data_IF_241776259417
#
_entry.id   IF_241776259417
#
_cell.length_a   1.000
_cell.length_b   1.000
_cell.length_c   1.000
_cell.angle_alpha   90.00
_cell.angle_beta   90.00
_cell.angle_gamma   90.00
#
_symmetry.space_group_name_H-M   'P 1'
#
loop_
_entity.id
_entity.type
_entity.pdbx_description
1 polymer ?
#
# COMPACT_ATOMS: atom_id res chain seq x y z
N UNK A 1 11.71 -33.24 65.08
CA UNK A 1 12.49 -33.00 63.40
C UNK A 1 11.58 -32.28 62.33
N UNK A 2 10.03 -32.29 62.40
CA UNK A 2 9.26 -32.18 61.22
C UNK A 2 8.89 -30.89 60.57
N UNK A 3 8.25 -29.72 61.67
CA UNK A 3 7.99 -28.67 61.06
C UNK A 3 8.95 -27.81 60.65
N UNK A 4 9.94 -27.87 60.93
CA UNK A 4 10.91 -26.71 60.48
C UNK A 4 11.04 -26.86 58.52
N UNK A 5 11.34 -28.22 58.11
CA UNK A 5 11.12 -28.69 56.71
C UNK A 5 10.06 -28.00 56.06
N UNK A 6 8.51 -27.80 56.55
CA UNK A 6 7.62 -27.22 55.92
C UNK A 6 7.43 -26.02 55.86
N UNK A 7 8.12 -25.05 56.74
CA UNK A 7 7.76 -23.84 56.95
C UNK A 7 9.41 -23.12 55.65
N UNK A 8 10.27 -24.16 55.39
CA UNK A 8 11.51 -23.10 54.27
C UNK A 8 10.86 -23.78 53.02
N UNK A 9 9.81 -24.49 52.98
CA UNK A 9 9.67 -24.96 51.64
C UNK A 9 8.16 -24.14 50.98
N UNK A 10 7.58 -23.40 52.21
CA UNK A 10 6.47 -22.34 52.11
C UNK A 10 6.95 -20.75 51.36
N UNK A 11 8.23 -20.67 52.01
CA UNK A 11 8.83 -19.37 51.98
C UNK A 11 9.42 -19.39 49.83
N UNK A 12 10.17 -20.29 50.07
CA UNK A 12 10.54 -21.05 48.13
C UNK A 12 9.74 -20.04 47.26
N UNK A 13 8.34 -20.72 47.57
CA UNK A 13 7.18 -20.56 46.52
C UNK A 13 6.33 -18.93 46.30
N UNK A 14 7.61 -18.55 47.20
CA UNK A 14 6.73 -16.64 47.47
C UNK A 14 7.27 -16.67 46.41
N UNK A 15 8.31 -16.57 45.94
CA UNK A 15 9.83 -15.56 45.55
C UNK A 15 9.92 -15.53 44.18
N UNK A 16 8.99 -16.98 43.37
CA UNK A 16 9.18 -16.58 42.06
C UNK A 16 7.95 -15.81 41.65
N UNK A 17 6.80 -15.31 42.17
CA UNK A 17 6.04 -14.36 41.59
C UNK A 17 6.21 -13.04 41.79
N UNK A 18 7.50 -12.51 41.84
CA UNK A 18 8.47 -11.22 41.84
C UNK A 18 8.85 -11.11 40.47
N UNK A 19 8.58 -10.07 39.86
CA UNK A 19 9.43 -9.63 38.67
C UNK A 19 9.26 -10.74 37.33
N UNK A 20 7.87 -11.01 36.55
CA UNK A 20 7.51 -9.98 35.68
C UNK A 20 6.91 -8.70 35.87
N UNK A 21 7.51 -7.84 35.61
CA UNK A 21 7.39 -6.62 34.74
C UNK A 21 7.87 -6.95 33.72
N UNK A 22 6.43 -6.33 33.28
CA UNK A 22 6.50 -6.51 31.46
C UNK A 22 7.40 -5.20 31.39
N UNK A 23 7.87 -5.01 30.88
CA UNK A 23 9.20 -3.88 30.24
C UNK A 23 8.28 -3.43 29.66
N UNK A 24 8.20 -1.88 29.81
CA UNK A 24 7.26 -1.27 29.07
C UNK A 24 8.55 -0.54 27.63
N UNK A 25 9.44 -1.07 28.22
CA UNK A 25 10.32 -0.65 26.87
C UNK A 25 10.25 -1.37 25.14
N UNK A 26 9.12 -2.49 25.80
CA UNK A 26 8.80 -2.79 24.27
C UNK A 26 8.14 -1.60 23.84
N UNK A 27 9.61 -1.52 22.47
CA UNK A 27 9.07 -0.58 21.39
C UNK A 27 7.41 -0.23 20.94
N UNK A 28 6.65 0.64 21.14
CA UNK A 28 5.41 0.91 20.48
C UNK A 28 5.68 0.27 19.28
N UNK A 29 4.44 -0.97 19.35
CA UNK A 29 4.16 -1.42 18.30
C UNK A 29 3.77 -0.89 17.05
N UNK A 30 4.70 -0.33 15.94
CA UNK A 30 4.56 0.67 14.70
C UNK A 30 3.05 0.64 14.72
N UNK A 31 2.89 1.94 14.78
CA UNK A 31 0.95 1.58 13.93
C UNK A 31 0.95 1.91 12.75
N UNK A 32 0.59 1.27 12.02
CA UNK A 32 0.74 0.72 10.38
C UNK A 32 -0.89 0.60 9.80
N UNK A 33 -1.29 1.60 11.11
CA UNK A 33 -2.83 1.99 10.36
C UNK A 33 -3.52 1.91 9.00
N UNK A 34 -5.10 0.89 9.38
CA UNK A 34 -4.93 -0.06 8.27
C UNK A 34 -5.08 0.29 6.59
N UNK A 35 -4.61 0.04 5.73
CA UNK A 35 -4.10 0.14 4.15
C UNK A 35 -5.68 0.27 3.59
N UNK A 36 -5.30 1.32 2.79
CA UNK A 36 -6.52 1.93 2.02
C UNK A 36 -6.33 2.14 0.70
N UNK A 37 -6.98 2.19 -0.81
CA UNK A 37 -7.04 2.74 -1.88
C UNK A 37 -8.32 3.68 -2.11
N UNK A 38 -8.26 4.65 -2.67
CA UNK A 38 -9.88 5.73 -2.60
C UNK A 38 -9.26 6.71 -4.06
N UNK A 39 -10.74 6.65 -4.34
CA UNK A 39 -10.36 8.11 -5.39
C UNK A 39 -12.31 8.05 -5.93
N UNK A 40 -12.08 8.82 -6.81
CA UNK A 40 -13.49 9.13 -7.22
C UNK A 40 -13.29 9.31 -8.96
N UNK A 41 -14.35 8.28 -9.83
CA UNK A 41 -13.84 8.03 -11.47
C UNK A 41 -15.63 9.12 -11.58
N UNK A 42 -14.78 10.02 -12.56
CA UNK A 42 -15.88 11.18 -13.48
C UNK A 42 -16.82 11.71 -11.81
N UNK A 43 -16.28 11.85 -10.47
CA UNK A 43 -16.82 12.81 -9.48
C UNK A 43 -17.92 11.21 -8.86
N UNK A 44 -17.77 10.00 -8.91
CA UNK A 44 -18.81 8.78 -8.44
C UNK A 44 -17.49 8.29 -7.70
N UNK A 45 -18.10 8.05 -6.42
CA UNK A 45 -16.79 6.94 -5.13
C UNK A 45 -16.42 5.78 -5.71
N UNK A 46 -15.32 5.71 -6.20
CA UNK A 46 -14.84 4.25 -6.68
C UNK A 46 -14.57 3.16 -5.58
N UNK A 47 -15.68 1.93 -5.58
CA UNK A 47 -15.69 1.07 -4.25
C UNK A 47 -14.51 -0.10 -4.47
N UNK A 48 -14.17 -0.15 -3.83
CA UNK A 48 -12.68 -1.54 -4.18
C UNK A 48 -13.26 -2.59 -2.95
N UNK A 49 -14.57 -3.23 -2.82
CA UNK A 49 -14.88 -4.24 -1.96
C UNK A 49 -13.63 -5.35 -2.42
N UNK A 50 -13.00 -6.19 -1.45
CA UNK A 50 -12.05 -7.16 -1.96
C UNK A 50 -13.37 -8.31 -1.77
N UNK A 51 -12.87 -9.48 -2.06
CA UNK A 51 -13.96 -11.01 -2.04
C UNK A 51 -12.69 -11.98 -1.74
N UNK A 52 -13.45 -13.59 -1.77
CA UNK A 52 -12.00 -14.64 -1.33
C UNK A 52 -11.01 -14.58 -2.31
N UNK A 53 -11.43 -14.46 -3.55
CA UNK A 53 -10.61 -14.60 -4.99
C UNK A 53 -9.84 -13.21 -5.37
N UNK A 54 -10.09 -12.21 -4.74
CA UNK A 54 -9.97 -10.90 -5.55
C UNK A 54 -9.79 -9.93 -4.09
N UNK A 55 -8.61 -9.64 -4.36
CA UNK A 55 -8.49 -8.01 -3.47
C UNK A 55 -8.78 -6.62 -3.99
N UNK A 56 -9.77 -6.24 -3.38
CA UNK A 56 -9.83 -4.38 -4.04
C UNK A 56 -8.74 -3.63 -3.56
N UNK A 57 -7.50 -3.91 -3.31
CA UNK A 57 -6.66 -3.17 -3.19
C UNK A 57 -5.25 -4.50 -3.68
N UNK A 58 -4.32 -3.56 -3.98
CA UNK A 58 -2.65 -4.30 -4.75
C UNK A 58 -1.92 -3.11 -4.47
N UNK A 59 -0.18 -3.53 -4.13
CA UNK A 59 0.51 -2.83 -3.61
C UNK A 59 1.55 -3.46 -3.74
N UNK A 60 2.93 -3.11 -4.84
CA UNK A 60 3.86 -3.71 -4.57
C UNK A 60 5.36 -2.68 -5.45
N UNK A 61 6.39 -2.54 -4.55
CA UNK A 61 7.40 -2.06 -4.81
C UNK A 61 8.41 -2.78 -5.02
N UNK A 62 9.95 -2.38 -5.65
CA UNK A 62 10.21 -3.40 -6.24
C UNK A 62 11.93 -2.54 -6.55
N UNK A 63 12.74 -2.45 -5.08
CA UNK A 63 13.90 -1.41 -4.37
C UNK A 63 15.25 -1.52 -5.63
N UNK A 64 15.06 -3.19 -6.01
CA UNK A 64 15.75 -3.97 -6.70
C UNK A 64 15.48 -4.50 -7.93
N UNK A 65 15.99 -4.83 -8.85
CA UNK A 65 15.11 -5.60 -9.94
C UNK A 65 14.92 -6.94 -9.81
N UNK A 66 13.61 -7.10 -10.35
CA UNK A 66 13.53 -8.83 -9.85
C UNK A 66 12.34 -9.40 -10.74
N UNK A 67 12.35 -10.47 -11.18
CA UNK A 67 11.08 -11.17 -11.83
C UNK A 67 10.47 -10.60 -13.06
N UNK A 68 11.40 -9.97 -13.67
CA UNK A 68 11.31 -9.05 -14.99
C UNK A 68 10.99 -7.63 -14.46
N UNK A 69 10.63 -7.50 -13.45
CA UNK A 69 10.53 -6.09 -13.23
C UNK A 69 12.09 -5.20 -12.67
N UNK A 70 12.04 -3.65 -13.70
CA UNK A 70 12.92 -3.23 -13.21
C UNK A 70 13.19 -2.41 -11.61
N UNK A 71 14.45 -2.01 -11.34
CA UNK A 71 14.83 -1.46 -9.77
C UNK A 71 13.75 0.21 -9.76
N UNK A 72 13.28 0.79 -8.64
CA UNK A 72 12.40 1.23 -8.35
C UNK A 72 10.93 1.36 -9.26
N UNK A 73 10.66 -0.06 -9.90
CA UNK A 73 9.20 -0.08 -10.43
C UNK A 73 8.07 -0.23 -9.13
N UNK A 74 7.15 0.25 -9.18
CA UNK A 74 6.10 0.54 -8.53
C UNK A 74 4.52 0.32 -9.03
N UNK A 75 3.82 -0.23 -8.22
CA UNK A 75 2.47 -0.71 -8.85
C UNK A 75 1.59 -0.09 -8.00
N UNK A 76 0.41 0.75 -7.87
CA UNK A 76 -0.46 0.34 -6.81
C UNK A 76 -1.98 0.80 -7.36
N UNK A 77 -3.07 -0.34 -7.36
CA UNK A 77 -4.26 -0.17 -7.85
C UNK A 77 -5.60 -0.10 -6.60
N UNK A 78 -6.70 0.09 -7.32
CA UNK A 78 -7.44 -0.12 -6.35
C UNK A 78 -8.80 -1.02 -7.17
N UNK A 79 -9.19 -2.15 -7.31
CA UNK A 79 -10.45 -3.16 -7.95
C UNK A 79 -11.46 -3.21 -7.22
N UNK A 80 -12.46 -2.71 -7.89
CA UNK A 80 -14.18 -3.46 -7.53
C UNK A 80 -14.09 -5.16 -8.41
N UNK A 81 -14.05 -5.31 -7.44
CA UNK A 81 -13.95 -7.50 -7.19
C UNK A 81 -14.95 -7.72 -8.31
N UNK A 82 -16.17 -7.06 -7.80
CA UNK A 82 -17.49 -8.32 -8.52
C UNK A 82 -17.64 -7.49 -9.89
N UNK A 83 -16.94 -6.27 -10.37
CA UNK A 83 -17.20 -5.64 -12.03
C UNK A 83 -16.13 -5.89 -12.31
N UNK A 84 -14.60 -6.40 -12.08
CA UNK A 84 -13.23 -6.20 -12.68
C UNK A 84 -13.27 -5.05 -13.06
N UNK A 85 -13.27 -3.67 -12.26
CA UNK A 85 -13.61 -2.62 -12.91
C UNK A 85 -12.07 -1.93 -12.28
N UNK A 86 -11.20 -1.46 -12.82
CA UNK A 86 -9.91 -1.17 -11.54
C UNK A 86 -9.22 0.58 -12.19
N UNK A 87 -8.80 0.89 -10.99
CA UNK A 87 -7.63 2.18 -11.01
C UNK A 87 -6.17 1.94 -10.69
N UNK A 88 -5.46 1.87 -11.78
CA UNK A 88 -3.81 1.39 -11.75
C UNK A 88 -3.18 2.32 -11.78
N UNK A 89 -2.02 2.99 -10.71
CA UNK A 89 -0.88 3.70 -10.94
C UNK A 89 0.85 3.09 -11.08
N UNK A 90 0.94 3.10 -12.58
CA UNK A 90 2.78 2.38 -12.44
C UNK A 90 3.20 3.46 -12.24
N UNK A 91 4.71 3.02 -12.16
CA UNK A 91 5.98 4.05 -11.68
C UNK A 91 6.92 3.13 -12.10
N UNK A 92 7.67 3.61 -12.68
CA UNK A 92 8.89 3.19 -13.16
C UNK A 92 10.28 4.04 -12.70
N UNK A 93 11.64 3.34 -12.61
CA UNK A 93 12.68 3.93 -11.65
C UNK A 93 12.04 5.00 -10.23
N UNK A 94 11.35 4.56 -9.92
CA UNK A 94 10.71 5.73 -8.46
C UNK A 94 11.77 5.55 -7.09
N UNK A 95 12.19 7.04 -6.97
CA UNK A 95 13.40 6.80 -5.84
C UNK A 95 12.62 7.28 -4.69
N UNK A 96 12.96 6.47 -3.25
CA UNK A 96 12.44 6.37 -2.20
C UNK A 96 11.97 7.57 -1.52
N UNK A 97 11.30 8.84 -1.55
CA UNK A 97 11.49 10.05 -1.28
C UNK A 97 9.77 10.91 -1.80
N UNK A 98 9.53 11.73 -0.49
CA UNK A 98 8.85 12.18 -0.78
C UNK A 98 8.36 13.63 -1.58
N UNK A 99 7.35 13.80 -1.79
CA UNK A 99 7.07 15.11 -2.86
C UNK A 99 5.85 15.19 -3.64
N UNK A 100 5.73 15.85 -4.68
CA UNK A 100 5.17 16.19 -5.34
C UNK A 100 5.75 15.42 -7.03
N UNK A 101 4.75 15.01 -7.61
CA UNK A 101 5.49 13.97 -9.06
C UNK A 101 4.25 14.83 -9.54
N UNK A 102 4.58 15.46 -11.23
CA UNK A 102 3.55 15.61 -11.60
C UNK A 102 4.02 14.28 -13.24
N UNK A 103 2.84 13.79 -13.59
CA UNK A 103 3.18 12.57 -14.43
C UNK A 103 3.61 12.44 -15.50
N UNK A 104 3.15 14.14 -16.13
CA UNK A 104 4.22 13.95 -17.63
C UNK A 104 5.70 14.13 -17.12
N UNK A 105 5.79 14.81 -16.31
CA UNK A 105 7.31 15.01 -15.81
C UNK A 105 7.45 15.24 -14.38
N UNK A 106 8.21 13.73 -13.86
CA UNK A 106 7.90 13.45 -12.94
C UNK A 106 9.93 13.54 -12.15
N UNK A 107 9.56 14.28 -10.80
CA UNK A 107 10.82 14.79 -10.29
C UNK A 107 11.87 13.78 -10.35
N UNK A 108 11.29 12.85 -9.60
CA UNK A 108 12.19 11.58 -9.09
C UNK A 108 11.51 10.21 -9.12
N UNK A 109 10.80 9.74 -10.48
CA UNK A 109 10.66 8.73 -11.26
C UNK A 109 11.20 9.20 -12.85
N UNK A 110 11.33 7.76 -13.62
CA UNK A 110 11.73 7.86 -14.95
C UNK A 110 10.34 8.18 -15.70
N UNK A 111 9.10 7.47 -15.42
CA UNK A 111 7.82 7.59 -15.88
C UNK A 111 7.10 7.26 -14.77
N UNK A 112 5.52 8.01 -15.54
CA UNK A 112 4.37 7.45 -14.75
C UNK A 112 3.39 7.17 -15.43
N UNK A 113 2.35 5.67 -15.50
CA UNK A 113 1.83 5.21 -17.18
C UNK A 113 0.28 4.66 -16.11
N UNK A 114 -0.39 6.05 -15.50
CA UNK A 114 -1.66 5.43 -14.87
C UNK A 114 -2.62 4.67 -15.62
N UNK A 115 -3.64 4.03 -15.62
CA UNK A 115 -5.01 3.55 -16.27
C UNK A 115 -6.06 3.60 -15.31
N UNK A 116 -7.27 3.67 -16.03
CA UNK A 116 -8.33 2.88 -15.91
C UNK A 116 -8.75 1.68 -16.65
N UNK A 117 -9.23 0.52 -16.07
CA UNK A 117 -10.15 -0.50 -17.02
C UNK A 117 -11.32 -0.49 -16.71
N UNK A 118 -12.12 -0.32 -17.30
CA UNK A 118 -13.83 -0.45 -17.23
C UNK A 118 -14.45 -2.30 -17.59
N UNK A 119 -15.06 -2.41 -16.93
CA UNK A 119 -15.57 -3.27 -17.41
C UNK A 119 -17.09 -3.13 -17.88
N UNK A 120 -17.34 -3.41 -18.89
CA UNK A 120 -19.27 -3.09 -19.37
C UNK A 120 -19.91 -4.19 -18.98
N UNK A 121 -21.27 -4.10 -18.88
CA UNK A 121 -22.10 -5.55 -18.34
C UNK A 121 -22.29 -6.40 -19.14
N UNK A 122 -21.61 -6.49 -20.36
CA UNK A 122 -21.58 -7.59 -21.33
C UNK A 122 -20.35 -8.46 -21.19
N UNK A 123 -19.50 -7.91 -19.95
CA UNK A 123 -18.14 -8.14 -19.65
C UNK A 123 -16.80 -7.76 -20.42
N UNK A 124 -17.18 -6.97 -21.77
CA UNK A 124 -16.05 -6.32 -22.20
C UNK A 124 -15.44 -5.32 -21.69
N UNK A 125 -14.22 -5.45 -21.58
CA UNK A 125 -13.21 -4.35 -20.86
C UNK A 125 -12.85 -3.44 -21.98
N UNK A 126 -12.42 -2.52 -21.00
CA UNK A 126 -12.01 -1.18 -22.15
C UNK A 126 -10.97 -0.61 -20.86
N UNK A 127 -9.43 -0.18 -21.82
CA UNK A 127 -8.54 0.42 -21.05
C UNK A 127 -8.13 1.53 -21.56
N UNK A 128 -7.85 2.78 -20.56
CA UNK A 128 -8.11 4.04 -20.94
C UNK A 128 -6.71 4.31 -20.50
N UNK A 129 -5.79 4.57 -21.17
CA UNK A 129 -4.46 4.41 -20.80
C UNK A 129 -3.49 5.65 -21.25
N UNK A 130 -4.56 6.32 -22.30
CA UNK A 130 -3.60 7.38 -22.72
C UNK A 130 -3.89 8.73 -22.04
N UNK A 131 -2.60 9.18 -21.34
CA UNK A 131 -2.33 9.79 -20.02
C UNK A 131 -2.55 11.50 -20.68
N UNK A 132 -3.39 12.37 -20.22
CA UNK A 132 -3.93 13.98 -20.18
C UNK A 132 -3.15 14.53 -19.49
N UNK A 133 -3.21 14.30 -18.23
CA UNK A 133 -2.73 15.00 -17.28
C UNK A 133 -2.55 14.15 -15.76
N UNK A 134 -2.01 14.75 -14.42
CA UNK A 134 -2.05 13.71 -14.03
C UNK A 134 -0.85 14.50 -12.61
N UNK A 135 -1.50 14.31 -11.24
CA UNK A 135 -0.52 14.37 -10.45
C UNK A 135 -0.51 13.71 -8.96
N UNK A 136 0.65 13.33 -8.35
CA UNK A 136 0.36 12.41 -7.02
C UNK A 136 1.54 13.28 -5.96
N UNK A 137 0.98 13.36 -4.24
CA UNK A 137 1.91 13.81 -3.77
C UNK A 137 1.85 12.69 -2.38
N UNK A 138 3.62 12.00 -2.70
CA UNK A 138 3.63 11.30 -1.66
C UNK A 138 4.24 11.91 -0.13
N UNK A 139 3.44 12.00 0.83
CA UNK A 139 3.46 12.48 1.91
C UNK A 139 4.25 11.50 2.94
N UNK A 140 4.77 10.67 2.61
CA UNK A 140 5.27 9.39 3.40
C UNK A 140 5.48 8.57 2.73
N UNK A 141 6.82 8.18 2.55
CA UNK A 141 7.60 6.79 1.81
C UNK A 141 8.58 6.14 2.59
N UNK A 142 8.24 4.91 3.39
CA UNK A 142 9.45 4.43 3.94
C UNK A 142 9.60 2.98 3.46
N UNK A 143 10.77 2.57 2.62
CA UNK A 143 10.91 1.02 2.38
C UNK A 143 11.16 0.49 3.71
N UNK A 144 10.93 -0.78 3.25
CA UNK A 144 11.25 -2.05 4.26
C UNK A 144 13.04 -1.73 4.23
N UNK A 145 13.26 -2.11 5.27
CA UNK A 145 14.69 -2.04 5.60
C UNK A 145 15.18 -3.28 5.33
N UNK A 146 14.53 -4.62 5.47
CA UNK A 146 15.23 -6.12 5.74
C UNK A 146 14.23 -6.92 5.85
N UNK A 147 14.21 -7.88 5.41
CA UNK A 147 13.12 -9.16 5.78
C UNK A 147 12.93 -9.64 7.03
N UNK A 148 13.29 -8.74 7.87
CA UNK A 148 13.25 -8.96 9.64
C UNK A 148 12.72 -7.45 10.04
N UNK A 149 12.84 -7.03 9.63
CA UNK A 149 12.17 -5.44 10.00
C UNK A 149 10.81 -5.57 9.67
N UNK A 150 9.51 -4.83 10.38
CA UNK A 150 8.70 -4.22 10.49
C UNK A 150 8.33 -3.84 9.07
N UNK A 151 7.11 -4.14 7.99
CA UNK A 151 6.80 -3.68 6.78
C UNK A 151 6.98 -2.07 7.00
N UNK A 152 7.78 -1.47 5.82
CA UNK A 152 7.34 0.33 5.27
C UNK A 152 6.28 0.70 5.64
N UNK A 153 6.27 1.97 4.78
CA UNK A 153 5.08 2.58 4.85
C UNK A 153 5.03 3.77 3.51
N UNK A 154 3.90 3.66 2.19
CA UNK A 154 3.79 4.76 1.61
C UNK A 154 2.39 5.11 1.97
N UNK A 155 2.10 6.60 1.71
CA UNK A 155 0.91 7.16 1.76
C UNK A 155 1.13 8.49 0.68
N UNK A 156 -0.21 9.01 0.47
CA UNK A 156 0.00 10.65 -0.22
C UNK A 156 -1.36 10.68 -0.89
N UNK A 157 -1.52 11.26 -2.02
CA UNK A 157 -2.80 12.19 -3.03
C UNK A 157 -2.66 12.31 -4.06
N UNK A 158 -3.48 11.76 -5.12
CA UNK A 158 -3.32 11.86 -6.84
C UNK A 158 -4.65 11.90 -7.02
N UNK A 159 -4.49 12.85 -8.32
CA UNK A 159 -5.42 12.82 -9.77
C UNK A 159 -4.66 12.34 -10.67
N UNK A 160 -5.84 12.20 -11.89
CA UNK A 160 -5.19 11.75 -13.13
C UNK A 160 -6.23 12.30 -13.89
N UNK A 161 -5.85 12.59 -15.48
CA UNK A 161 -7.28 12.05 -16.40
C UNK A 161 -6.87 11.24 -17.46
N UNK A 162 -7.26 10.48 -17.86
CA UNK A 162 -7.28 9.27 -18.86
C UNK A 162 -8.13 8.95 -20.24
N UNK A 163 -7.71 9.33 -21.43
CA UNK A 163 -8.41 8.70 -22.52
C UNK A 163 -8.09 7.36 -23.00
N UNK A 164 -9.48 6.76 -24.15
CA UNK A 164 -8.98 5.99 -24.99
C UNK A 164 -8.15 6.08 -25.87
N UNK A 165 -7.84 4.91 -27.03
CA UNK A 165 -6.52 5.10 -27.71
C UNK A 165 -7.39 6.08 -28.83
N UNK A 166 -8.73 6.45 -28.86
CA UNK A 166 -8.70 7.33 -30.04
C UNK A 166 -9.40 8.57 -29.55
N UNK A 167 -9.12 8.83 -28.39
CA UNK A 167 -9.93 9.83 -27.63
C UNK A 167 -11.07 10.50 -28.01
N UNK A 168 -12.16 9.23 -27.57
CA UNK A 168 -13.32 9.66 -27.67
C UNK A 168 -13.83 9.97 -26.49
N UNK A 169 -13.71 9.59 -25.38
CA UNK A 169 -14.08 8.67 -24.28
C UNK A 169 -12.91 9.11 -23.08
N UNK A 170 -12.99 9.87 -22.01
CA UNK A 170 -12.04 10.83 -21.24
C UNK A 170 -12.37 10.37 -19.89
N UNK A 171 -11.92 9.95 -18.93
CA UNK A 171 -11.88 9.38 -17.42
C UNK A 171 -11.10 10.91 -16.48
N UNK A 172 -11.77 11.20 -15.46
CA UNK A 172 -11.13 11.97 -14.24
C UNK A 172 -11.01 11.35 -13.25
N UNK A 173 -9.81 10.85 -12.78
CA UNK A 173 -9.66 10.20 -11.56
C UNK A 173 -9.37 11.52 -10.62
N UNK A 174 -10.44 11.38 -9.72
CA UNK A 174 -9.78 12.87 -8.57
C UNK A 174 -10.57 12.17 -7.08
N UNK A 175 -9.93 12.65 -6.44
CA UNK A 175 -10.28 12.74 -4.85
C UNK A 175 -9.38 11.35 -4.64
N UNK A 176 -8.32 11.42 -5.02
CA UNK A 176 -7.43 9.84 -4.95
C UNK A 176 -6.55 10.48 -3.48
N UNK A 177 -6.87 9.16 -2.94
CA UNK A 177 -5.74 8.63 -1.85
C UNK A 177 -5.53 7.79 -1.33
N UNK A 178 -4.39 7.38 -0.67
CA UNK A 178 -3.62 5.83 -0.59
C UNK A 178 -3.05 5.80 0.87
N UNK A 179 -2.82 4.82 1.15
CA UNK A 179 -2.03 4.41 2.03
C UNK A 179 -2.09 2.69 2.02
N UNK A 180 -0.53 2.55 1.80
CA UNK A 180 -0.05 0.80 1.60
C UNK A 180 1.58 0.49 2.87
N UNK A 181 1.32 -0.73 3.34
CA UNK A 181 1.99 -1.34 3.74
C UNK A 181 3.18 -1.95 2.77
N UNK A 182 4.73 -1.43 3.28
CA UNK A 182 5.94 -1.57 1.72
C UNK A 182 6.05 -3.12 2.44
N UNK A 183 5.73 -4.10 1.23
CA UNK A 183 6.87 -5.29 1.42
C UNK A 183 8.15 -5.40 1.42
N UNK A 184 8.82 -6.37 1.27
CA UNK A 184 10.33 -6.47 0.66
C UNK A 184 9.82 -7.45 -0.71
N UNK A 185 10.39 -7.30 -1.76
CA UNK A 185 10.27 -8.21 -2.81
C UNK A 185 11.52 -7.97 -3.10
N UNK A 186 12.39 -9.60 -3.04
CA UNK A 186 13.79 -9.80 -3.23
C UNK A 186 13.40 -10.12 -4.78
#
# INVERSE_FOLDING_TARGET
MKNILKITLLTISILTLSQCKDDDDKPEKPNYGAEYFKCKVNGLEFQTPSDFSCDGKYFNYYPEAYGGNEAGYMVMSGTNCPTYTYVTIRIYGLLPTTGHLDFLTPAFADSISPFYNYTAADSTSTIYEQLIDGEMNIEQFIPRADGSSPYGTIKGTFHFTVTDTNALDTFRITDGSFRFDVPQIF
#
